data_IF_928877448180
#
_entry.id   IF_928877448180
#
_cell.length_a   1.000
_cell.length_b   1.000
_cell.length_c   1.000
_cell.angle_alpha   90.00
_cell.angle_beta   90.00
_cell.angle_gamma   90.00
#
_symmetry.space_group_name_H-M   'P 1'
#
loop_
_entity.id
_entity.type
_entity.pdbx_description
1 polymer ?
#
# COMPACT_ATOMS: atom_id res chain seq x y z
N UNK A 1 6.18 12.98 27.60
CA UNK A 1 7.22 13.17 26.78
C UNK A 1 6.35 12.64 25.70
N UNK A 2 6.66 13.00 24.45
CA UNK A 2 6.01 12.98 23.10
C UNK A 2 6.07 11.08 23.11
N UNK A 3 4.78 10.63 23.16
CA UNK A 3 5.07 9.21 22.73
C UNK A 3 5.96 8.31 21.96
N UNK A 4 5.79 7.38 22.45
CA UNK A 4 7.15 6.64 21.33
C UNK A 4 6.25 5.98 20.47
N UNK A 5 5.97 5.93 19.30
CA UNK A 5 5.56 4.96 18.30
C UNK A 5 6.38 3.51 18.20
N UNK A 6 5.49 2.17 18.13
CA UNK A 6 6.17 1.00 17.97
C UNK A 6 5.35 0.34 16.77
N UNK A 7 6.23 0.67 15.62
CA UNK A 7 5.79 -0.24 14.23
C UNK A 7 6.04 -1.34 13.55
N UNK A 8 4.89 -2.67 13.70
CA UNK A 8 5.53 -3.74 13.75
C UNK A 8 4.28 -4.40 12.68
N UNK A 9 5.25 -4.96 11.47
CA UNK A 9 3.90 -6.10 10.60
C UNK A 9 4.66 -7.08 10.38
N UNK A 10 3.20 -8.12 9.91
CA UNK A 10 3.82 -9.41 9.42
C UNK A 10 2.15 -9.96 9.10
N UNK A 11 2.29 -11.49 8.93
CA UNK A 11 1.16 -12.08 8.02
C UNK A 11 0.14 -12.03 8.82
N UNK A 12 0.00 -11.99 10.16
CA UNK A 12 -1.29 -11.95 10.74
C UNK A 12 -1.22 -10.93 11.99
N UNK A 13 -2.31 -10.60 12.46
CA UNK A 13 -2.11 -10.39 14.36
C UNK A 13 -1.30 -11.06 14.92
N UNK A 14 -0.96 -12.27 15.31
CA UNK A 14 -0.82 -13.16 15.93
C UNK A 14 0.88 -13.25 15.62
N UNK A 15 1.42 -12.91 14.75
CA UNK A 15 2.56 -12.72 13.66
C UNK A 15 3.49 -11.80 13.52
N UNK A 16 3.81 -10.64 14.24
CA UNK A 16 4.10 -9.69 13.95
C UNK A 16 5.89 -9.07 14.28
N UNK A 17 6.19 -8.32 13.47
CA UNK A 17 7.29 -8.47 14.12
C UNK A 17 7.81 -6.63 14.05
N UNK A 18 9.19 -6.04 14.80
CA UNK A 18 9.39 -4.63 14.48
C UNK A 18 9.50 -4.33 12.94
N UNK A 19 9.27 -3.24 12.84
CA UNK A 19 9.75 -2.60 11.04
C UNK A 19 10.85 -1.91 11.27
N UNK A 20 12.37 -1.77 10.21
CA UNK A 20 12.92 -1.27 10.22
C UNK A 20 12.79 0.28 9.62
N UNK A 21 11.91 1.22 10.82
CA UNK A 21 11.39 2.48 9.92
C UNK A 21 12.49 3.27 9.35
N UNK A 22 12.56 3.68 8.05
CA UNK A 22 13.02 4.40 7.49
C UNK A 22 14.27 4.17 7.03
N UNK A 23 14.59 2.83 7.07
CA UNK A 23 15.94 1.73 6.09
C UNK A 23 14.40 0.97 5.27
N UNK A 24 14.95 1.79 3.90
CA UNK A 24 14.34 1.50 2.42
C UNK A 24 14.95 -0.08 2.07
N UNK A 25 16.51 -0.45 2.85
CA UNK A 25 16.99 -1.51 2.42
C UNK A 25 16.69 -2.56 3.05
N UNK A 26 16.00 -2.37 4.36
CA UNK A 26 15.17 -3.50 5.02
C UNK A 26 13.85 -3.39 5.25
N UNK A 27 13.37 -4.11 4.35
CA UNK A 27 12.02 -4.13 3.61
C UNK A 27 11.60 -5.55 4.68
N UNK A 28 10.39 -5.20 5.50
CA UNK A 28 9.94 -6.26 6.36
C UNK A 28 8.97 -7.07 5.22
N UNK A 29 9.27 -8.69 5.11
CA UNK A 29 8.61 -9.76 4.56
C UNK A 29 7.92 -10.18 5.05
N UNK A 30 6.57 -10.37 4.28
CA UNK A 30 5.40 -10.55 4.27
C UNK A 30 5.47 -12.24 3.74
N UNK A 31 4.77 -13.29 4.11
CA UNK A 31 4.62 -14.61 3.88
C UNK A 31 3.22 -14.94 4.28
N UNK A 32 2.34 -15.29 3.63
CA UNK A 32 1.25 -15.75 4.39
C UNK A 32 0.67 -16.81 2.82
N UNK A 33 -0.35 -17.40 3.15
CA UNK A 33 -1.23 -18.04 2.57
C UNK A 33 -1.76 -17.30 1.09
N UNK A 34 -2.41 -15.75 1.20
CA UNK A 34 -3.00 -15.25 0.57
C UNK A 34 -1.99 -13.97 0.06
N UNK A 35 -1.01 -13.99 -0.23
CA UNK A 35 0.21 -12.89 0.16
C UNK A 35 1.68 -13.23 -0.22
N UNK A 36 2.20 -12.73 -0.98
CA UNK A 36 4.01 -12.92 -0.80
C UNK A 36 4.49 -11.41 -1.39
N UNK A 37 5.42 -10.89 -0.38
CA UNK A 37 5.50 -9.35 -0.68
C UNK A 37 6.50 -9.09 0.46
N UNK A 38 6.64 -7.64 0.46
CA UNK A 38 7.57 -7.06 1.20
C UNK A 38 7.57 -5.43 1.85
N UNK A 39 7.87 -5.10 3.07
CA UNK A 39 6.98 -3.76 3.40
C UNK A 39 7.88 -2.41 3.88
N UNK A 40 8.36 -1.65 3.31
CA UNK A 40 9.02 -0.77 3.85
C UNK A 40 7.88 0.57 4.40
N UNK A 41 8.09 0.78 5.68
CA UNK A 41 7.92 2.25 6.23
C UNK A 41 8.69 3.18 6.50
N UNK A 42 8.02 4.84 6.18
CA UNK A 42 8.88 6.03 6.68
C UNK A 42 7.98 6.97 7.09
N UNK A 43 8.44 7.59 8.29
CA UNK A 43 7.75 8.27 9.05
C UNK A 43 9.13 9.58 9.24
N UNK A 44 8.36 10.75 8.66
CA UNK A 44 9.07 12.27 9.73
C UNK A 44 9.08 12.01 11.13
N UNK A 45 10.23 12.52 11.20
CA UNK A 45 10.94 13.02 12.52
C UNK A 45 10.37 11.96 13.50
N UNK A 46 10.86 10.04 12.96
CA UNK A 46 10.67 9.35 13.72
C UNK A 46 11.42 9.51 15.15
N UNK A 47 10.51 8.66 16.04
CA UNK A 47 11.01 8.26 17.24
C UNK A 47 10.01 7.11 17.75
N UNK A 48 10.88 6.13 17.61
CA UNK A 48 9.94 5.02 18.17
C UNK A 48 10.79 3.58 18.23
N UNK A 49 10.34 2.11 18.77
CA UNK A 49 11.13 1.14 18.83
C UNK A 49 11.66 0.97 17.74
N UNK A 50 12.48 0.00 16.92
CA UNK A 50 12.73 -0.69 16.32
C UNK A 50 13.74 -1.91 16.65
N UNK A 51 13.83 -2.69 15.58
CA UNK A 51 14.86 -4.23 16.02
C UNK A 51 16.15 -3.81 16.26
N UNK A 52 16.26 -4.92 16.83
CA UNK A 52 17.47 -5.00 17.54
C UNK A 52 19.02 -4.78 17.00
N UNK A 53 20.06 -3.68 17.00
CA UNK A 53 20.85 -4.05 15.92
C UNK A 53 20.65 -2.80 14.59
N UNK A 54 19.25 -2.05 14.57
CA UNK A 54 18.80 -1.41 13.82
C UNK A 54 19.11 0.35 14.14
N UNK A 55 19.94 0.74 13.58
CA UNK A 55 20.34 2.64 13.87
C UNK A 55 18.90 3.46 13.97
N UNK A 56 19.15 4.63 14.72
CA UNK A 56 17.82 5.25 14.52
C UNK A 56 17.61 5.73 13.34
N UNK A 57 17.14 6.22 12.45
CA UNK A 57 17.00 7.28 11.64
C UNK A 57 15.40 8.05 11.51
N UNK A 58 15.64 9.77 11.97
CA UNK A 58 14.88 10.43 11.88
C UNK A 58 13.78 10.36 11.09
N UNK A 59 14.33 9.99 9.75
CA UNK A 59 13.72 10.25 8.45
C UNK A 59 14.16 9.62 6.80
N UNK A 60 13.40 9.27 6.36
CA UNK A 60 14.21 8.43 5.04
C UNK A 60 14.47 9.62 3.88
N UNK A 61 16.05 9.67 3.06
CA UNK A 61 15.24 10.50 1.94
C UNK A 61 14.76 10.70 0.99
N UNK A 62 13.36 9.61 1.12
CA UNK A 62 12.12 10.23 0.69
C UNK A 62 11.45 11.48 0.77
N UNK A 63 11.70 12.22 2.10
CA UNK A 63 11.21 13.55 1.83
C UNK A 63 11.94 14.11 2.18
N UNK A 64 12.86 14.35 1.26
CA UNK A 64 13.79 15.15 0.74
C UNK A 64 13.03 15.24 -0.60
N UNK A 65 12.89 14.14 -1.31
CA UNK A 65 12.26 14.15 -2.79
C UNK A 65 10.91 15.17 -2.99
N UNK A 66 11.05 15.77 -4.70
CA UNK A 66 9.70 16.80 -4.56
C UNK A 66 8.47 15.53 -4.41
N UNK A 67 8.03 14.34 -4.88
CA UNK A 67 7.49 13.22 -3.94
C UNK A 67 7.28 13.23 -2.84
N UNK A 68 8.03 13.20 -2.08
CA UNK A 68 7.75 12.56 -0.83
C UNK A 68 7.85 14.04 0.41
N UNK A 69 8.17 14.80 0.01
CA UNK A 69 8.65 15.79 0.48
C UNK A 69 7.56 16.60 1.40
N UNK A 70 5.66 16.42 0.69
CA UNK A 70 4.62 16.56 1.07
C UNK A 70 4.08 15.93 1.88
N UNK A 71 4.60 14.55 2.58
CA UNK A 71 3.69 13.39 2.84
C UNK A 71 4.65 13.83 4.55
N UNK A 72 4.18 13.41 5.77
CA UNK A 72 4.72 13.02 7.08
C UNK A 72 4.80 10.99 7.21
N UNK A 73 4.19 10.55 6.54
CA UNK A 73 5.14 8.80 6.40
C UNK A 73 4.58 8.38 4.65
N UNK A 74 5.27 7.62 4.35
CA UNK A 74 5.00 6.69 3.64
C UNK A 74 4.84 4.84 4.02
N UNK A 75 4.19 4.04 3.14
CA UNK A 75 4.03 3.03 2.87
C UNK A 75 4.10 2.27 1.46
N UNK A 76 5.34 1.74 1.51
CA UNK A 76 5.50 1.10 0.38
C UNK A 76 5.25 -0.46 0.27
N UNK A 77 4.45 -0.51 -0.17
CA UNK A 77 4.27 -2.33 -0.03
C UNK A 77 4.75 -3.00 -1.79
N UNK A 78 5.27 -4.22 -2.67
CA UNK A 78 5.48 -4.51 -2.86
C UNK A 78 5.28 -6.28 -2.89
N UNK A 79 4.34 -6.59 -3.75
CA UNK A 79 4.12 -8.55 -3.79
C UNK A 79 3.07 -8.42 -4.62
N UNK A 80 2.74 -9.69 -4.39
CA UNK A 80 1.63 -10.45 -5.20
C UNK A 80 0.49 -11.47 -4.13
N UNK A 81 -0.71 -11.36 -4.98
CA UNK A 81 -1.58 -11.90 -4.73
C UNK A 81 -1.39 -13.46 -4.90
N UNK A 82 -1.68 -14.93 -3.92
CA UNK A 82 -1.87 -16.14 -4.18
C UNK A 82 -2.67 -16.72 -5.30
N UNK A 83 -3.90 -15.65 -4.74
CA UNK A 83 -5.36 -16.65 -6.09
C UNK A 83 -5.62 -15.21 -6.77
N UNK A 84 -6.63 -15.54 -7.90
CA UNK A 84 -7.09 -14.83 -8.59
C UNK A 84 -8.00 -14.14 -8.04
N UNK A 85 -8.05 -12.58 -8.21
CA UNK A 85 -8.73 -11.88 -8.02
C UNK A 85 -9.16 -10.65 -8.70
N UNK A 86 -10.17 -9.92 -8.48
CA UNK A 86 -10.63 -8.61 -9.28
C UNK A 86 -9.33 -7.37 -8.01
N UNK A 87 -9.79 -6.81 -9.26
CA UNK A 87 -9.39 -5.43 -8.29
C UNK A 87 -10.47 -4.73 -7.60
N UNK A 88 -11.22 -5.27 -7.29
CA UNK A 88 -12.37 -4.84 -6.61
C UNK A 88 -12.37 -5.45 -5.18
N UNK A 89 -12.01 -6.87 -5.06
CA UNK A 89 -12.02 -7.74 -3.94
C UNK A 89 -10.42 -7.16 -2.88
N UNK A 90 -10.09 -6.81 -3.44
CA UNK A 90 -8.12 -5.81 -2.96
C UNK A 90 -9.26 -4.71 -2.02
N UNK A 91 -8.67 -4.43 -0.47
CA UNK A 91 -9.14 -3.49 0.47
C UNK A 91 -7.27 -2.92 0.90
N UNK A 92 -7.68 -2.13 1.65
CA UNK A 92 -6.97 -1.43 2.05
C UNK A 92 -7.32 -0.25 2.59
N UNK A 93 -6.85 0.00 3.93
CA UNK A 93 -7.11 0.61 5.19
C UNK A 93 -6.86 0.22 6.27
N UNK A 94 -7.75 0.47 7.31
CA UNK A 94 -7.66 0.58 8.81
C UNK A 94 -8.83 -0.14 9.47
N UNK A 95 -8.67 -1.19 10.40
CA UNK A 95 -9.08 -1.42 11.71
C UNK A 95 -8.90 -0.95 13.22
N UNK A 96 -9.63 -1.32 14.11
CA UNK A 96 -9.24 -0.70 15.47
C UNK A 96 -9.77 -2.17 16.58
N UNK A 97 -9.14 -2.56 17.46
CA UNK A 97 -9.76 -3.64 18.35
C UNK A 97 -10.40 -3.23 19.69
N UNK A 98 -10.00 -1.48 19.82
CA UNK A 98 -11.07 -0.85 20.84
C UNK A 98 -11.89 0.40 20.00
N UNK A 99 -13.17 0.66 20.48
CA UNK A 99 -13.40 1.90 20.58
C UNK A 99 -12.73 3.10 20.32
N UNK A 100 -12.89 4.05 19.32
CA UNK A 100 -12.35 5.31 19.52
C UNK A 100 -13.27 6.62 19.67
N UNK A 101 -14.35 6.22 19.27
CA UNK A 101 -15.46 7.22 19.56
C UNK A 101 -15.14 8.18 20.44
N UNK A 102 -14.85 7.88 21.76
CA UNK A 102 -14.41 9.03 22.92
C UNK A 102 -13.06 10.22 22.47
N UNK A 103 -11.86 9.61 21.65
CA UNK A 103 -10.87 10.37 20.97
C UNK A 103 -11.30 10.59 19.92
N UNK A 104 -12.07 10.68 19.36
CA UNK A 104 -12.17 11.32 18.20
C UNK A 104 -12.58 13.24 18.66
N UNK A 105 -11.67 13.83 17.63
CA UNK A 105 -11.78 14.92 18.35
C UNK A 105 -13.07 15.88 17.64
N UNK A 106 -13.48 17.11 18.34
CA UNK A 106 -15.05 17.84 18.63
C UNK A 106 -14.97 18.07 17.03
N UNK A 107 -16.00 17.18 15.94
CA UNK A 107 -16.30 17.57 14.74
C UNK A 107 -15.83 16.99 13.49
N UNK A 108 -14.80 15.75 14.27
CA UNK A 108 -14.70 14.97 13.27
C UNK A 108 -15.57 13.97 12.21
N UNK A 109 -17.00 13.92 12.80
CA UNK A 109 -18.04 13.43 12.36
C UNK A 109 -18.20 14.35 11.25
N UNK A 110 -18.31 15.64 11.12
CA UNK A 110 -18.25 16.81 9.94
C UNK A 110 -17.15 16.25 9.07
N UNK A 111 -15.70 15.79 9.68
CA UNK A 111 -14.84 15.51 8.32
C UNK A 111 -14.75 14.01 7.65
N UNK A 112 -15.57 13.08 8.64
CA UNK A 112 -16.03 11.88 8.20
C UNK A 112 -16.68 11.92 6.89
N UNK A 113 -17.92 12.83 7.01
CA UNK A 113 -18.63 13.25 6.03
C UNK A 113 -18.20 13.62 4.31
N UNK A 114 -17.12 14.41 4.75
CA UNK A 114 -16.10 14.29 3.37
C UNK A 114 -14.86 13.90 3.45
N UNK A 115 -14.93 12.93 3.86
CA UNK A 115 -13.87 11.53 3.45
C UNK A 115 -14.11 10.67 2.56
N UNK A 116 -15.57 10.46 2.10
CA UNK A 116 -15.79 10.18 0.93
C UNK A 116 -16.29 10.87 -0.17
N UNK A 117 -15.76 12.70 0.26
CA UNK A 117 -15.50 13.25 -1.06
C UNK A 117 -14.53 13.14 -1.38
N UNK A 118 -13.21 12.60 -0.80
CA UNK A 118 -11.60 12.81 -0.83
C UNK A 118 -11.59 11.34 -1.31
N UNK A 119 -12.16 10.22 -1.13
CA UNK A 119 -11.75 8.82 -1.39
C UNK A 119 -13.23 8.43 -1.69
N UNK A 120 -14.04 8.19 -3.02
CA UNK A 120 -15.19 7.70 -3.13
C UNK A 120 -15.49 6.18 -2.71
N UNK A 121 -14.31 5.80 -2.26
CA UNK A 121 -14.38 4.05 -2.75
C UNK A 121 -14.26 3.67 -0.98
N UNK A 122 -13.90 4.56 -0.02
CA UNK A 122 -13.79 4.54 1.40
C UNK A 122 -15.21 4.31 2.10
N UNK A 123 -15.47 3.14 2.44
CA UNK A 123 -16.20 2.74 3.23
C UNK A 123 -15.86 2.35 4.88
N UNK A 124 -16.35 2.94 5.84
CA UNK A 124 -15.90 3.52 7.56
C UNK A 124 -17.13 2.83 7.94
N UNK A 125 -17.03 2.30 9.56
CA UNK A 125 -17.60 2.42 11.11
C UNK A 125 -16.53 2.95 12.13
N UNK A 126 -16.77 4.32 12.36
CA UNK A 126 -15.64 4.42 12.83
C UNK A 126 -16.43 5.19 14.34
N UNK A 127 -17.69 3.86 14.55
CA UNK A 127 -18.17 4.13 15.86
C UNK A 127 -18.25 3.28 16.39
N UNK A 128 -18.60 1.86 15.72
CA UNK A 128 -18.44 0.53 15.99
C UNK A 128 -17.40 0.48 17.46
N UNK A 129 -17.60 -0.65 18.11
CA UNK A 129 -16.79 -1.34 18.64
C UNK A 129 -15.15 -1.51 18.64
N UNK A 130 -15.61 -1.76 17.22
CA UNK A 130 -14.18 -2.11 16.67
C UNK A 130 -14.40 -1.43 15.40
N UNK A 131 -13.93 -0.49 15.26
CA UNK A 131 -14.20 0.96 14.38
C UNK A 131 -13.30 0.51 13.37
N UNK A 132 -13.48 0.53 12.03
CA UNK A 132 -12.53 0.70 10.60
C UNK A 132 -12.85 1.59 9.56
N UNK A 133 -12.12 1.60 8.81
CA UNK A 133 -12.29 2.42 7.41
C UNK A 133 -11.46 1.44 6.27
N UNK A 134 -11.92 1.55 5.10
CA UNK A 134 -11.27 0.49 4.09
C UNK A 134 -11.90 1.36 3.20
N UNK A 135 -10.61 1.12 2.02
CA UNK A 135 -10.79 1.57 0.51
C UNK A 135 -10.41 0.89 -0.27
N UNK A 136 -10.47 0.70 -1.73
CA UNK A 136 -10.13 0.01 -2.63
C UNK A 136 -8.66 -0.14 -2.77
N UNK A 137 -7.71 -0.98 -2.66
CA UNK A 137 -6.65 -0.98 -2.75
C UNK A 137 -5.25 -0.06 -3.42
N UNK A 138 -6.03 -0.57 -5.12
CA UNK A 138 -5.51 -0.18 -6.14
C UNK A 138 -6.03 1.64 -6.26
N UNK A 139 -7.21 1.94 -5.90
CA UNK A 139 -7.91 3.44 -6.19
C UNK A 139 -7.20 4.37 -4.93
N UNK A 140 -6.97 3.50 -3.51
CA UNK A 140 -6.09 4.98 -2.24
C UNK A 140 -4.72 4.99 -2.67
N UNK A 141 -4.11 4.47 -2.85
CA UNK A 141 -2.52 4.10 -3.28
C UNK A 141 -2.41 5.71 -3.93
N UNK A 142 -1.47 6.11 -3.18
CA UNK A 142 -0.92 7.53 -3.65
C UNK A 142 0.16 7.24 -5.30
N UNK A 143 0.70 6.08 -5.28
CA UNK A 143 2.13 5.73 -6.76
C UNK A 143 1.09 3.95 -6.71
N UNK A 144 1.09 3.37 -7.94
CA UNK A 144 0.99 2.14 -8.39
C UNK A 144 1.61 2.05 -9.48
N UNK A 145 2.38 1.17 -9.73
CA UNK A 145 3.27 0.15 -10.08
C UNK A 145 3.14 -1.21 -10.11
N UNK A 146 2.87 -1.90 -11.28
CA UNK A 146 2.96 -3.22 -11.77
C UNK A 146 3.45 -4.06 -12.86
N UNK A 147 4.18 -5.14 -12.98
CA UNK A 147 4.11 -6.17 -13.48
C UNK A 147 3.40 -7.41 -13.44
N UNK A 148 3.34 -7.74 -14.73
CA UNK A 148 2.84 -9.13 -15.18
C UNK A 148 4.10 -9.76 -15.77
N UNK A 149 4.19 -10.69 -15.04
CA UNK A 149 5.26 -12.11 -15.55
C UNK A 149 4.29 -12.78 -16.28
N UNK A 150 5.32 -14.03 -16.96
CA UNK A 150 4.42 -15.08 -17.60
C UNK A 150 3.60 -16.11 -16.61
N UNK A 151 2.46 -16.75 -17.22
CA UNK A 151 2.03 -17.57 -15.94
C UNK A 151 2.63 -18.67 -15.58
N UNK A 152 2.68 -18.80 -14.32
CA UNK A 152 2.98 -19.68 -13.67
C UNK A 152 4.72 -19.25 -13.19
N UNK A 153 5.02 -18.27 -13.98
CA UNK A 153 6.49 -18.00 -13.28
C UNK A 153 6.88 -18.48 -12.03
N UNK A 154 5.65 -17.75 -10.77
CA UNK A 154 6.21 -17.86 -10.02
C UNK A 154 5.80 -19.38 -9.05
N UNK A 155 5.05 -19.61 -9.50
CA UNK A 155 4.32 -20.99 -9.07
C UNK A 155 5.35 -21.88 -8.47
N UNK A 156 6.60 -22.09 -8.23
CA UNK A 156 7.47 -23.18 -8.08
C UNK A 156 7.92 -22.38 -6.70
N UNK A 157 8.30 -21.08 -6.59
CA UNK A 157 8.29 -20.39 -4.83
C UNK A 157 7.72 -20.96 -3.74
N UNK A 158 8.25 -21.11 -2.98
CA UNK A 158 7.83 -21.93 -1.47
C UNK A 158 8.06 -21.10 -0.41
N UNK A 159 8.52 -19.71 -0.96
CA UNK A 159 8.42 -18.49 0.32
C UNK A 159 8.18 -17.35 -0.75
N UNK A 160 8.26 -16.43 -0.06
CA UNK A 160 8.55 -14.76 -0.63
C UNK A 160 9.48 -14.51 -1.27
N UNK A 161 10.66 -14.67 -0.09
CA UNK A 161 12.01 -14.60 -0.59
C UNK A 161 12.45 -15.59 -1.84
N UNK A 162 12.35 -16.62 -1.62
CA UNK A 162 12.37 -17.18 -3.17
C UNK A 162 12.02 -16.66 -4.01
N UNK A 163 11.01 -15.92 -4.39
CA UNK A 163 10.52 -15.11 -5.54
C UNK A 163 11.14 -13.68 -5.67
N UNK A 164 11.33 -13.05 -4.41
CA UNK A 164 12.41 -11.74 -5.12
C UNK A 164 13.83 -12.07 -5.88
N UNK A 165 14.10 -13.19 -5.85
CA UNK A 165 15.35 -13.86 -6.42
C UNK A 165 15.14 -14.31 -7.88
N UNK A 166 13.54 -14.14 -8.35
CA UNK A 166 13.36 -14.52 -9.72
C UNK A 166 14.04 -13.39 -10.37
N UNK A 167 14.68 -13.75 -11.74
CA UNK A 167 14.82 -12.19 -12.79
C UNK A 167 13.72 -11.63 -12.82
N UNK A 168 12.40 -11.74 -12.81
CA UNK A 168 10.81 -11.46 -13.33
C UNK A 168 10.67 -10.52 -12.13
N UNK A 169 11.45 -10.81 -11.15
CA UNK A 169 10.68 -10.03 -9.95
C UNK A 169 11.54 -8.69 -10.27
N UNK A 170 10.64 -7.56 -9.68
CA UNK A 170 11.32 -6.28 -9.67
C UNK A 170 11.81 -6.16 -8.77
N UNK A 171 12.92 -5.39 -8.53
CA UNK A 171 13.57 -4.65 -7.53
C UNK A 171 12.83 -3.81 -6.49
N UNK A 172 13.12 -3.78 -5.11
CA UNK A 172 12.22 -3.15 -4.18
C UNK A 172 12.55 -1.65 -4.62
N UNK A 173 11.68 -0.80 -5.06
CA UNK A 173 12.44 0.81 -5.56
C UNK A 173 12.05 1.41 -4.07
N UNK A 174 14.07 1.89 -3.84
CA UNK A 174 14.78 2.46 -2.73
C UNK A 174 14.91 3.88 -3.31
N UNK A 175 15.63 4.89 -3.07
CA UNK A 175 16.91 5.83 -3.19
C UNK A 175 18.15 5.48 -3.67
N UNK A 176 18.49 4.68 -5.46
CA UNK A 176 19.79 5.08 -5.66
C UNK A 176 20.15 5.87 -6.36
N UNK A 177 21.05 5.32 -7.04
CA UNK A 177 21.36 6.44 -8.31
C UNK A 177 20.96 5.96 -9.74
N UNK A 178 20.61 5.20 -9.70
CA UNK A 178 19.40 4.10 -10.80
C UNK A 178 18.28 3.91 -10.65
N UNK A 179 17.62 4.28 -9.52
CA UNK A 179 16.20 4.08 -8.87
C UNK A 179 15.63 4.93 -7.79
N UNK A 180 14.42 5.49 -8.69
CA UNK A 180 13.71 6.39 -7.69
C UNK A 180 12.86 5.74 -6.87
N UNK A 181 12.08 5.99 -5.89
CA UNK A 181 11.11 5.22 -5.23
C UNK A 181 9.98 5.11 -6.00
N UNK A 182 8.66 4.34 -5.45
CA UNK A 182 7.39 3.75 -6.37
C UNK A 182 7.06 4.88 -7.39
N UNK A 183 6.78 5.05 -8.53
CA UNK A 183 6.23 5.63 -9.46
C UNK A 183 4.99 5.33 -10.18
N UNK A 184 4.44 5.97 -10.70
CA UNK A 184 2.97 5.44 -11.24
C UNK A 184 3.03 4.88 -12.37
N UNK A 185 2.93 3.64 -12.61
CA UNK A 185 2.67 2.77 -13.72
C UNK A 185 2.20 1.69 -13.45
N UNK A 186 0.32 1.49 -13.54
CA UNK A 186 0.11 0.23 -13.58
C UNK A 186 -0.58 -0.12 -15.04
N UNK A 187 0.86 -0.55 -15.58
CA UNK A 187 0.67 -0.77 -16.83
C UNK A 187 -0.13 -1.09 -18.00
N UNK A 188 -0.98 -0.40 -18.55
CA UNK A 188 -2.11 -0.11 -19.10
C UNK A 188 -3.27 -1.36 -18.76
N UNK A 189 -3.23 -1.39 -17.70
CA UNK A 189 -4.00 -2.04 -16.61
C UNK A 189 -3.80 -3.90 -17.33
N UNK A 190 -3.11 -4.45 -17.61
CA UNK A 190 -2.22 -5.41 -17.33
C UNK A 190 -2.54 -6.53 -18.75
N UNK A 191 -2.45 -6.14 -19.71
CA UNK A 191 -2.06 -6.55 -21.32
C UNK A 191 -1.74 -7.90 -21.40
N UNK A 192 -2.56 -8.66 -21.99
CA UNK A 192 -2.48 -10.17 -22.26
C UNK A 192 -1.41 -10.56 -22.78
N UNK A 193 -0.54 -11.47 -22.34
CA UNK A 193 0.35 -12.11 -23.38
C UNK A 193 -0.50 -13.01 -24.99
N UNK A 194 -0.33 -11.99 -25.71
CA UNK A 194 -0.37 -13.34 -27.12
C UNK A 194 1.23 -13.72 -27.58
N UNK A 195 1.06 -15.18 -27.52
CA UNK A 195 2.14 -15.50 -27.92
C UNK A 195 2.53 -15.41 -29.19
N UNK A 196 1.97 -14.78 -30.06
CA UNK A 196 1.98 -14.31 -31.55
C UNK A 196 2.46 -12.82 -31.53
N UNK A 197 2.13 -12.27 -30.58
CA UNK A 197 2.52 -10.40 -30.89
C UNK A 197 3.23 -10.27 -29.71
N UNK A 198 4.54 -9.56 -30.15
CA UNK A 198 5.77 -9.16 -29.29
C UNK A 198 5.47 -7.73 -28.51
N UNK A 199 4.13 -7.25 -28.95
CA UNK A 199 3.47 -5.82 -27.93
C UNK A 199 2.16 -6.40 -27.37
N UNK A 200 2.14 -5.82 -25.75
CA UNK A 200 1.10 -6.39 -25.06
C UNK A 200 -0.14 -5.84 -25.43
N UNK A 201 -0.92 -6.82 -25.26
CA UNK A 201 -2.69 -5.92 -26.18
C UNK A 201 -3.44 -5.76 -24.88
N UNK A 202 -4.27 -4.71 -24.66
CA UNK A 202 -5.59 -4.34 -24.23
C UNK A 202 -6.65 -6.05 -24.18
N UNK A 203 -7.31 -6.16 -22.99
CA UNK A 203 -8.11 -7.18 -22.54
C UNK A 203 -9.10 -6.57 -23.33
N UNK A 204 -10.36 -7.16 -24.41
CA UNK A 204 -11.04 -6.65 -25.11
C UNK A 204 -12.29 -6.20 -24.30
N UNK A 205 -12.42 -6.19 -23.11
CA UNK A 205 -13.18 -5.52 -21.71
C UNK A 205 -12.84 -4.56 -21.67
N UNK A 206 -11.70 -3.64 -21.98
CA UNK A 206 -11.11 -2.83 -21.72
C UNK A 206 -11.28 -1.63 -23.40
N UNK A 207 -11.46 -2.46 -24.27
CA UNK A 207 -11.78 -1.64 -25.99
C UNK A 207 -11.71 -0.11 -26.12
N UNK A 208 -12.97 -0.20 -25.67
CA UNK A 208 -14.00 1.03 -25.60
C UNK A 208 -13.11 2.16 -24.70
N UNK A 209 -12.39 1.94 -23.78
CA UNK A 209 -11.90 2.57 -22.91
C UNK A 209 -10.21 2.94 -23.24
N UNK A 210 -9.47 2.23 -24.34
CA UNK A 210 -8.61 2.57 -24.71
C UNK A 210 -7.03 4.11 -24.39
N UNK A 211 -7.88 4.88 -24.73
CA UNK A 211 -7.81 6.13 -24.72
C UNK A 211 -7.31 6.79 -23.53
N UNK A 212 -8.45 6.38 -22.53
CA UNK A 212 -8.09 6.83 -21.07
C UNK A 212 -7.19 5.80 -20.39
N UNK A 213 -7.06 4.38 -20.58
CA UNK A 213 -6.30 3.63 -19.69
C UNK A 213 -4.77 3.81 -20.68
N UNK A 214 -4.52 4.78 -21.94
CA UNK A 214 -3.14 4.62 -22.53
C UNK A 214 -2.73 6.63 -21.25
N UNK A 215 -3.90 7.33 -21.03
CA UNK A 215 -3.79 7.86 -20.02
C UNK A 215 -3.43 7.98 -18.75
N UNK A 216 -3.33 6.87 -18.33
CA UNK A 216 -2.71 6.39 -17.26
C UNK A 216 -1.05 6.02 -16.70
N UNK A 217 -0.18 6.06 -17.90
CA UNK A 217 0.98 6.17 -17.67
C UNK A 217 1.37 7.66 -18.17
N UNK A 218 2.59 8.27 -17.76
CA UNK A 218 3.45 9.13 -18.71
C UNK A 218 2.41 10.42 -18.69
N UNK A 219 1.35 10.37 -17.74
CA UNK A 219 0.98 11.71 -17.90
C UNK A 219 1.22 11.98 -16.36
N UNK A 220 1.29 13.83 -16.08
CA UNK A 220 1.20 14.18 -14.41
C UNK A 220 -0.16 14.23 -14.11
N UNK A 221 -1.51 14.00 -14.80
CA UNK A 221 -2.09 13.01 -13.73
C UNK A 221 -2.82 12.00 -14.02
N UNK A 222 -1.73 11.09 -14.33
CA UNK A 222 -1.85 9.35 -14.18
C UNK A 222 -2.62 9.28 -12.38
N UNK A 223 -1.85 9.49 -11.50
CA UNK A 223 -2.46 8.76 -10.26
C UNK A 223 -4.10 9.59 -10.80
N UNK A 224 -4.06 10.78 -10.72
CA UNK A 224 -5.42 11.08 -10.52
C UNK A 224 -6.26 10.02 -11.60
N UNK A 225 -6.19 10.17 -12.98
CA UNK A 225 -7.03 9.45 -14.17
C UNK A 225 -6.96 7.91 -13.37
N UNK A 226 -6.12 7.11 -13.04
CA UNK A 226 -6.77 5.93 -12.08
C UNK A 226 -7.26 6.12 -11.01
N UNK A 227 -7.13 6.79 -10.10
CA UNK A 227 -8.39 7.03 -9.04
C UNK A 227 -9.65 7.12 -9.63
N UNK A 228 -9.69 8.24 -10.72
CA UNK A 228 -11.05 8.42 -11.23
C UNK A 228 -11.63 7.10 -12.20
N UNK A 229 -11.01 6.09 -12.82
CA UNK A 229 -11.11 5.17 -13.68
C UNK A 229 -11.76 4.44 -12.46
N UNK A 230 -10.84 4.13 -11.04
CA UNK A 230 -11.20 2.91 -10.32
C UNK A 230 -12.08 3.42 -9.32
N UNK A 231 -12.55 4.40 -9.46
CA UNK A 231 -13.93 4.54 -9.03
C UNK A 231 -15.47 3.79 -9.50
N UNK A 232 -15.31 3.80 -10.63
CA UNK A 232 -16.46 2.86 -11.30
C UNK A 232 -15.83 1.37 -10.78
N UNK A 233 -17.34 0.60 -10.27
CA UNK A 233 -17.09 -0.50 -9.37
C UNK A 233 -16.79 -1.41 -10.35
N UNK A 234 -17.60 -1.73 -11.75
CA UNK A 234 -17.61 -2.08 -12.75
C UNK A 234 -16.32 -2.64 -13.40
N UNK A 235 -15.71 -1.14 -12.98
CA UNK A 235 -14.10 -1.04 -13.64
C UNK A 235 -13.25 -2.07 -13.25
N UNK A 236 -13.37 -1.96 -11.75
CA UNK A 236 -12.40 -2.88 -10.98
C UNK A 236 -13.25 -4.08 -10.52
N UNK A 237 -14.26 -4.59 -11.24
CA UNK A 237 -14.52 -6.07 -11.07
C UNK A 237 -13.99 -6.96 -12.78
N UNK A 238 -13.82 -6.18 -13.53
CA UNK A 238 -12.64 -6.51 -14.73
C UNK A 238 -11.66 -6.73 -14.86
N UNK A 239 -11.00 -5.81 -14.16
CA UNK A 239 -9.81 -5.84 -13.92
C UNK A 239 -8.89 -6.66 -12.76
N UNK A 240 -8.76 -7.68 -13.73
CA UNK A 240 -8.45 -9.43 -13.09
C UNK A 240 -6.83 -9.18 -12.51
N UNK A 241 -6.65 -9.46 -11.46
CA UNK A 241 -5.05 -9.66 -10.88
C UNK A 241 -4.75 -11.59 -10.33
N UNK A 242 -4.15 -11.54 -10.94
CA UNK A 242 -3.47 -12.97 -11.07
C UNK A 242 -1.79 -13.46 -10.07
N UNK A 243 -1.34 -14.59 -9.88
CA UNK A 243 -0.31 -14.67 -8.96
C UNK A 243 0.65 -14.45 -10.00
N UNK A 244 0.96 -13.88 -11.19
CA UNK A 244 1.59 -13.26 -12.36
C UNK A 244 1.75 -11.61 -12.05
N UNK A 245 1.17 -11.36 -11.08
CA UNK A 245 1.16 -10.03 -11.18
C UNK A 245 2.13 -9.65 -9.93
N UNK A 246 3.35 -8.73 -10.20
CA UNK A 246 3.97 -8.00 -8.94
C UNK A 246 3.47 -6.68 -9.07
N UNK A 247 2.33 -5.87 -7.84
CA UNK A 247 2.06 -4.53 -7.54
C UNK A 247 3.30 -4.43 -6.10
N UNK A 248 3.85 -3.10 -7.10
CA UNK A 248 4.36 -2.17 -5.83
C UNK A 248 3.78 -0.94 -5.70
N UNK A 249 2.89 -0.14 -4.63
CA UNK A 249 2.63 0.46 -4.21
C UNK A 249 3.10 1.28 -3.35
N UNK A 250 2.48 2.55 -3.17
CA UNK A 250 3.49 3.42 -2.42
C UNK A 250 1.77 4.36 -1.62
N UNK A 251 1.42 4.45 -0.56
CA UNK A 251 0.56 4.93 0.32
C UNK A 251 1.26 5.87 1.33
N UNK A 252 0.85 7.28 1.14
CA UNK A 252 1.64 8.48 1.99
C UNK A 252 0.78 9.63 1.98
N UNK A 253 0.98 10.50 3.12
CA UNK A 253 -0.13 11.07 3.97
C UNK A 253 0.75 12.18 4.42
N UNK A 254 -0.10 13.61 4.08
CA UNK A 254 0.44 14.73 4.40
C UNK A 254 -0.40 15.19 6.12
N UNK A 255 -0.79 14.54 6.63
CA UNK A 255 -1.98 14.81 7.92
C UNK A 255 -0.89 15.05 9.18
N UNK A 256 -0.23 14.61 9.20
CA UNK A 256 0.25 14.60 10.45
C UNK A 256 0.67 15.98 10.88
N UNK A 257 -0.30 17.07 11.52
CA UNK A 257 0.22 17.91 12.32
C UNK A 257 -0.70 18.82 13.20
N UNK A 258 -1.98 18.01 13.73
CA UNK A 258 -2.59 17.96 14.96
C UNK A 258 -2.77 16.93 15.50
N UNK A 259 -2.24 16.39 17.04
CA UNK A 259 -3.55 15.77 17.99
C UNK A 259 -3.91 14.44 17.50
N UNK A 260 -3.49 13.58 16.25
CA UNK A 260 -4.03 12.77 16.32
C UNK A 260 -3.02 11.50 16.65
N UNK A 261 -2.97 10.76 17.60
CA UNK A 261 -2.39 9.54 18.04
C UNK A 261 -2.87 8.29 17.15
N UNK A 262 -2.34 7.80 16.39
CA UNK A 262 -1.83 6.55 15.74
C UNK A 262 -2.60 5.35 15.23
N UNK A 263 -2.02 5.03 13.77
CA UNK A 263 -2.88 4.01 13.01
C UNK A 263 -2.15 2.63 12.87
N UNK A 264 -3.28 1.72 12.13
CA UNK A 264 -3.76 0.59 12.07
C UNK A 264 -4.05 -0.39 10.90
N UNK A 265 -2.74 -0.68 9.95
CA UNK A 265 -3.55 -1.35 8.89
C UNK A 265 -4.15 -2.40 8.65
N UNK A 266 -5.44 -2.69 7.97
CA UNK A 266 -5.80 -3.92 7.66
C UNK A 266 -6.18 -3.81 5.88
N UNK A 267 -5.40 -4.84 5.94
CA UNK A 267 -6.15 -5.64 4.29
C UNK A 267 -6.38 -6.90 4.81
N UNK A 268 -7.25 -7.78 3.94
CA UNK A 268 -7.55 -9.31 4.44
C UNK A 268 -5.99 -9.85 3.88
N UNK A 269 -4.90 -8.93 3.94
CA UNK A 269 -3.32 -9.91 3.13
C UNK A 269 -2.37 -9.47 4.23
N UNK A 270 -2.30 -8.83 5.06
CA UNK A 270 -1.23 -8.14 6.12
C UNK A 270 -1.68 -6.87 7.05
N UNK A 271 -0.95 -7.08 8.43
CA UNK A 271 -1.43 -5.93 9.36
C UNK A 271 -0.01 -5.47 9.57
N UNK A 272 -0.35 -3.85 10.04
CA UNK A 272 0.77 -2.98 10.16
C UNK A 272 -0.08 -2.80 12.02
N UNK A 273 0.36 -2.81 12.68
CA UNK A 273 -0.02 -2.62 14.30
C UNK A 273 0.85 -1.68 15.02
N UNK A 274 0.67 -0.52 15.41
CA UNK A 274 1.03 0.81 16.26
C UNK A 274 0.28 0.70 17.39
N UNK A 275 1.49 0.58 18.77
CA UNK A 275 0.94 0.38 19.68
C UNK A 275 1.76 1.34 20.78
N UNK A 276 1.06 2.35 21.22
CA UNK A 276 1.15 3.69 22.36
C UNK A 276 1.43 2.85 23.94
N UNK A 277 2.72 2.57 24.35
CA UNK A 277 3.03 2.32 25.83
C UNK A 277 2.39 3.82 26.66
N UNK A 278 1.30 3.85 26.69
CA UNK A 278 0.61 4.77 27.43
C UNK A 278 1.19 4.36 29.16
N UNK A 279 2.30 4.99 29.48
CA UNK A 279 2.81 4.30 30.53
C UNK A 279 2.22 4.42 31.99
N UNK A 280 1.57 3.58 32.53
CA UNK A 280 0.43 3.43 33.31
C UNK A 280 1.68 3.83 34.93
N UNK A 281 1.98 4.35 35.53
CA UNK A 281 2.66 4.61 36.23
C UNK A 281 1.49 5.16 37.15
N UNK A 282 1.15 4.98 38.32
CA UNK A 282 0.46 4.70 39.36
C UNK A 282 0.69 4.01 40.60
#
# INVERSE_FOLDING_TARGET
MAPKLRISAGPSKENLSLVAVNHDEQPIVIDSEDFQGRIAVRVKDFHGELPDGVESLKQSAYFSEPYGSKFSYSIQIQGRFLDELTADDILFGNDFDAPIRDSLPPGMSLFLRFLTYIDPNMTHDLYADQPWAFSNFLATMHKVKVIRAMPDTFSACKSAEECFRADTWPDFPFLSEEEKFCSEDITPLFFQNDVQHSTPTLSSEFENNEDTIRRLCNDPGASKNRVSWLSSKDNRKKLKITPSDVITADFANGLFRSHFTVWRISSKLFEIVETDLADKSS
#
